data_IF_692279744187
#
_entry.id   IF_692279744187
#
_cell.length_a   1.000
_cell.length_b   1.000
_cell.length_c   1.000
_cell.angle_alpha   90.00
_cell.angle_beta   90.00
_cell.angle_gamma   90.00
#
_symmetry.space_group_name_H-M   'P 1'
#
loop_
_entity.id
_entity.type
_entity.pdbx_description
1 polymer ?
#
# COMPACT_ATOMS: atom_id res chain seq x y z
N UNK A 1 14.41 6.64 14.44
CA UNK A 1 13.55 6.53 13.55
C UNK A 1 13.87 7.74 12.15
N UNK A 2 14.07 7.41 10.89
CA UNK A 2 14.03 8.73 9.65
C UNK A 2 12.30 9.55 10.06
N UNK A 3 12.61 10.75 10.24
CA UNK A 3 11.88 11.62 10.59
C UNK A 3 10.97 11.96 8.98
N UNK A 4 10.02 11.07 9.13
CA UNK A 4 8.97 11.75 7.98
C UNK A 4 9.07 12.89 7.41
N UNK A 5 9.12 13.37 5.71
CA UNK A 5 8.92 14.75 5.49
C UNK A 5 7.88 15.49 6.36
N UNK A 6 7.74 16.67 6.82
CA UNK A 6 6.74 17.51 7.16
C UNK A 6 5.26 17.21 6.57
N UNK A 7 5.76 17.55 4.98
CA UNK A 7 4.72 17.71 3.98
C UNK A 7 4.08 16.59 3.72
N UNK A 8 2.77 15.96 3.06
CA UNK A 8 2.60 15.25 2.06
C UNK A 8 2.35 15.86 0.89
N UNK A 9 2.22 15.47 -0.38
CA UNK A 9 1.74 15.87 -1.78
C UNK A 9 0.82 15.02 -2.03
N UNK A 10 -0.93 15.28 -2.64
CA UNK A 10 -1.30 14.21 -2.79
C UNK A 10 -1.55 15.09 -4.23
N UNK A 11 -2.11 14.41 -5.28
CA UNK A 11 -2.96 14.94 -6.77
C UNK A 11 -4.27 15.37 -6.58
N UNK A 12 -4.46 16.32 -6.98
CA UNK A 12 -5.90 16.74 -6.46
C UNK A 12 -7.09 15.26 -7.47
N UNK A 13 -5.92 15.17 -8.86
CA UNK A 13 -7.03 14.13 -9.35
C UNK A 13 -7.32 13.03 -8.66
N UNK A 14 -6.12 12.54 -8.11
CA UNK A 14 -6.11 11.79 -7.37
C UNK A 14 -6.88 11.22 -6.25
N UNK A 15 -7.82 12.39 -5.71
CA UNK A 15 -8.57 12.61 -4.47
C UNK A 15 -10.32 12.37 -5.61
N UNK A 16 -10.29 13.44 -6.19
CA UNK A 16 -11.32 13.12 -7.17
C UNK A 16 -11.89 12.31 -7.71
N UNK A 17 -10.63 11.26 -7.85
CA UNK A 17 -11.16 9.85 -8.55
C UNK A 17 -11.96 8.91 -8.37
N UNK A 18 -12.77 8.21 -9.41
CA UNK A 18 -13.49 7.35 -8.52
C UNK A 18 -12.63 5.87 -7.92
N UNK A 19 -11.81 5.69 -8.11
CA UNK A 19 -10.74 4.93 -7.25
C UNK A 19 -10.88 5.43 -5.81
N UNK A 20 -10.69 6.28 -5.18
CA UNK A 20 -10.21 7.43 -4.22
C UNK A 20 -11.84 7.42 -3.67
N UNK A 21 -12.91 7.54 -4.25
CA UNK A 21 -14.02 7.86 -3.62
C UNK A 21 -14.80 6.88 -3.44
N UNK A 22 -14.25 5.64 -3.67
CA UNK A 22 -15.13 4.33 -3.59
C UNK A 22 -14.19 3.64 -2.47
N UNK A 23 -13.01 4.16 -2.09
CA UNK A 23 -12.06 3.64 -0.65
C UNK A 23 -13.30 4.01 0.74
N UNK A 24 -12.99 2.96 1.18
CA UNK A 24 -13.99 2.41 2.77
C UNK A 24 -13.11 2.31 3.67
N UNK A 25 -13.74 2.95 4.89
CA UNK A 25 -13.21 2.27 6.29
C UNK A 25 -11.19 2.96 6.66
N UNK A 26 -10.67 2.31 6.81
CA UNK A 26 -9.87 2.99 6.75
C UNK A 26 -8.55 2.91 5.76
N UNK A 27 -8.94 2.65 4.50
CA UNK A 27 -8.62 2.74 3.22
C UNK A 27 -7.84 3.89 2.70
N UNK A 28 -8.69 5.17 2.64
CA UNK A 28 -8.05 6.29 2.70
C UNK A 28 -6.71 6.72 3.72
N UNK A 29 -7.03 6.83 4.71
CA UNK A 29 -6.20 7.11 5.28
C UNK A 29 -5.19 5.89 5.54
N UNK A 30 -4.87 5.02 5.24
CA UNK A 30 -3.80 4.30 4.76
C UNK A 30 -3.16 4.91 3.60
N UNK A 31 -3.98 5.08 2.33
CA UNK A 31 -3.21 5.62 1.42
C UNK A 31 -2.30 7.07 1.78
N UNK A 32 -2.81 8.04 2.17
CA UNK A 32 -2.61 8.72 2.74
C UNK A 32 -1.06 8.71 3.22
N UNK A 33 -1.34 8.18 4.72
CA UNK A 33 -0.24 7.47 5.30
C UNK A 33 1.07 6.78 4.46
N UNK A 34 0.91 6.28 3.57
CA UNK A 34 1.76 5.07 2.33
C UNK A 34 2.11 6.74 1.82
N UNK A 35 1.05 7.41 1.30
CA UNK A 35 1.92 8.31 0.19
C UNK A 35 3.36 9.62 1.29
N UNK A 36 2.65 9.84 2.50
CA UNK A 36 4.09 10.38 3.50
C UNK A 36 5.08 9.46 3.86
N UNK A 37 5.09 8.28 3.44
CA UNK A 37 6.13 7.32 3.37
C UNK A 37 7.23 8.14 2.18
N UNK A 38 7.06 8.57 1.21
CA UNK A 38 7.88 9.12 0.16
C UNK A 38 8.65 9.79 0.41
N UNK A 39 9.94 9.37 -0.57
CA UNK A 39 10.88 10.01 -0.30
C UNK A 39 11.68 10.27 -1.93
N UNK A 40 11.55 11.37 -1.37
CA UNK A 40 12.03 12.36 -2.63
C UNK A 40 13.45 13.19 -2.92
N UNK A 41 14.29 12.73 -3.86
CA UNK A 41 15.74 13.49 -3.63
C UNK A 41 15.55 14.06 -5.52
N UNK A 42 16.98 14.85 -4.83
CA UNK A 42 16.90 15.75 -6.11
C UNK A 42 18.36 15.02 -6.74
N UNK A 43 17.69 14.77 -8.50
CA UNK A 43 18.71 13.94 -9.20
C UNK A 43 18.77 15.04 -10.11
N UNK A 44 20.47 14.58 -10.78
CA UNK A 44 20.41 15.49 -11.76
C UNK A 44 22.08 16.35 -11.71
N UNK A 45 22.25 17.10 -13.37
CA UNK A 45 23.51 17.83 -13.35
C UNK A 45 23.21 18.87 -12.41
N UNK A 46 23.70 19.80 -11.44
CA UNK A 46 23.74 21.08 -10.45
C UNK A 46 22.86 22.07 -12.06
N UNK A 47 21.86 22.56 -11.65
CA UNK A 47 21.03 23.51 -12.06
C UNK A 47 19.61 23.11 -13.27
N UNK A 48 20.03 21.69 -13.03
CA UNK A 48 18.71 20.91 -14.06
C UNK A 48 18.14 19.62 -13.21
N UNK A 49 17.85 20.03 -11.55
CA UNK A 49 17.91 18.95 -10.77
C UNK A 49 16.27 18.98 -10.97
N UNK A 50 16.02 17.29 -11.15
CA UNK A 50 14.52 16.73 -10.64
C UNK A 50 14.54 16.13 -9.23
N UNK A 51 13.22 16.68 -8.86
CA UNK A 51 12.97 15.85 -7.16
C UNK A 51 12.40 14.24 -8.18
N UNK A 52 12.63 13.27 -8.00
CA UNK A 52 12.91 11.68 -8.32
C UNK A 52 12.36 11.08 -7.15
N UNK A 53 11.04 10.15 -7.21
CA UNK A 53 10.81 9.27 -6.10
C UNK A 53 11.80 8.14 -6.55
N UNK A 54 12.74 8.27 -5.41
CA UNK A 54 13.81 6.62 -5.02
C UNK A 54 12.93 5.56 -4.37
N UNK A 55 12.09 5.76 -3.55
CA UNK A 55 11.68 4.28 -2.66
C UNK A 55 10.16 4.08 -3.25
N UNK A 56 9.95 4.59 -4.62
CA UNK A 56 8.07 4.43 -5.46
C UNK A 56 7.85 2.77 -5.01
N UNK A 57 9.42 1.93 -5.09
CA UNK A 57 9.20 0.33 -5.38
C UNK A 57 8.82 -0.08 -4.08
N UNK A 58 10.00 0.56 -3.14
CA UNK A 58 10.31 0.25 -1.72
C UNK A 58 9.42 1.00 -0.06
N UNK A 59 8.22 0.49 -0.47
CA UNK A 59 7.39 0.90 0.72
C UNK A 59 6.81 -0.46 1.40
N UNK A 60 7.57 0.33 2.47
CA UNK A 60 7.50 -1.25 3.70
C UNK A 60 5.90 -0.46 4.29
N UNK A 61 5.10 -1.09 4.84
CA UNK A 61 3.45 -1.33 5.75
C UNK A 61 3.81 -2.29 6.88
N UNK A 62 5.03 -2.31 7.68
CA UNK A 62 4.72 -3.27 9.01
C UNK A 62 3.74 -3.31 10.28
N UNK A 63 3.14 -3.56 10.03
CA UNK A 63 2.03 -4.05 11.11
C UNK A 63 2.74 -3.66 12.89
N UNK A 64 3.27 -3.62 12.88
CA UNK A 64 3.83 -3.21 14.11
C UNK A 64 3.97 -1.87 14.82
N UNK A 65 4.04 -1.32 13.03
CA UNK A 65 4.58 0.61 13.31
C UNK A 65 2.68 0.62 13.42
N UNK A 66 2.12 0.34 12.79
CA UNK A 66 0.63 0.98 12.39
C UNK A 66 0.07 0.34 13.87
N UNK A 67 0.07 -0.85 14.27
CA UNK A 67 0.01 -0.81 15.63
C UNK A 67 0.49 -0.08 16.66
N UNK A 68 1.64 0.87 16.78
CA UNK A 68 2.27 1.27 18.15
C UNK A 68 1.84 2.98 17.49
N UNK A 69 2.09 3.32 16.75
CA UNK A 69 1.94 4.68 16.35
C UNK A 69 -0.07 5.01 16.17
N UNK A 70 -0.81 4.39 15.59
CA UNK A 70 -2.33 4.45 14.87
C UNK A 70 -3.18 3.72 15.70
N UNK A 71 -2.80 2.76 16.69
CA UNK A 71 -3.48 1.58 17.25
C UNK A 71 -4.29 0.47 16.03
N UNK A 72 -4.27 1.02 15.53
CA UNK A 72 -4.85 -0.21 13.72
C UNK A 72 -5.18 -1.63 14.03
N UNK A 73 -5.92 -2.16 14.24
CA UNK A 73 -5.80 -3.84 14.61
C UNK A 73 -5.13 -4.20 13.15
N UNK A 74 -4.46 -5.51 13.13
CA UNK A 74 -3.57 -6.54 11.86
C UNK A 74 -4.96 -6.20 10.75
N UNK A 75 -6.12 -7.32 11.50
CA UNK A 75 -7.14 -7.30 10.26
C UNK A 75 -7.55 -6.02 9.24
N UNK A 76 -7.77 -4.69 10.11
CA UNK A 76 -8.30 -3.66 10.11
C UNK A 76 -6.76 -3.27 8.96
N UNK A 77 -5.84 -3.40 9.04
CA UNK A 77 -4.58 -2.80 8.27
C UNK A 77 -4.60 -3.90 7.07
N UNK A 78 -5.04 -5.05 7.31
CA UNK A 78 -5.05 -6.13 6.14
C UNK A 78 -6.15 -5.98 4.63
N UNK A 79 -7.44 -5.89 5.53
CA UNK A 79 -8.65 -5.23 4.75
C UNK A 79 -7.89 -3.82 3.70
N UNK A 80 -7.50 -2.91 4.48
CA UNK A 80 -7.38 -1.61 4.03
C UNK A 80 -6.15 -1.81 2.94
N UNK A 81 -5.33 -2.40 2.95
CA UNK A 81 -4.19 -2.93 1.83
C UNK A 81 -4.53 -4.12 0.91
N UNK A 82 -5.49 -4.54 0.91
CA UNK A 82 -6.83 -5.53 -0.29
C UNK A 82 -7.43 -4.34 -0.90
N UNK A 83 -8.12 -3.23 -0.08
CA UNK A 83 -8.84 -2.57 -0.87
C UNK A 83 -7.66 -1.32 -2.12
N UNK A 84 -6.74 -1.34 -1.42
CA UNK A 84 -5.82 -0.43 -2.25
C UNK A 84 -4.96 -0.81 -3.26
N UNK A 85 -4.85 -2.82 -3.37
CA UNK A 85 -4.32 -3.46 -4.32
C UNK A 85 -5.38 -2.99 -5.09
N UNK A 86 -6.47 -3.88 -5.26
CA UNK A 86 -7.75 -4.08 -6.32
C UNK A 86 -8.12 -2.80 -6.32
N UNK A 87 -7.55 -1.53 -6.29
CA UNK A 87 -8.32 -0.33 -6.75
C UNK A 87 -7.19 0.36 -7.60
N UNK A 88 -6.11 -0.80 -7.47
CA UNK A 88 -4.62 -0.29 -8.24
C UNK A 88 -3.65 0.98 -7.80
N UNK A 89 -3.78 1.21 -6.19
CA UNK A 89 -3.07 2.50 -5.97
C UNK A 89 -1.56 1.70 -5.74
N UNK A 90 -1.85 0.55 -5.07
CA UNK A 90 -0.57 -0.16 -4.54
C UNK A 90 -0.36 -1.66 -5.74
N UNK A 91 0.77 -1.61 -5.83
CA UNK A 91 1.74 -3.15 -6.44
C UNK A 91 2.39 -3.90 -5.22
N UNK A 92 1.91 -5.34 -5.62
CA UNK A 92 3.01 -5.82 -4.52
C UNK A 92 4.42 -6.04 -5.60
N UNK A 93 5.47 -5.98 -4.80
CA UNK A 93 6.82 -6.44 -5.78
C UNK A 93 7.24 -7.34 -4.88
N UNK A 94 6.95 -7.45 -3.37
CA UNK A 94 7.89 -8.88 -3.07
C UNK A 94 6.59 -9.50 -1.69
N UNK A 95 6.17 -10.41 -1.66
CA UNK A 95 4.62 -10.38 -0.85
C UNK A 95 5.73 -10.47 0.49
N UNK A 96 6.70 -11.17 0.71
CA UNK A 96 7.31 -11.22 2.13
C UNK A 96 6.96 -12.64 2.54
N UNK A 97 7.10 -13.05 3.98
CA UNK A 97 6.91 -13.98 4.74
C UNK A 97 7.59 -15.45 4.27
N UNK A 98 8.78 -15.47 3.79
CA UNK A 98 9.19 -16.53 4.18
C UNK A 98 10.48 -16.80 5.44
N UNK A 99 10.60 -15.70 5.67
CA UNK A 99 11.06 -15.64 7.24
C UNK A 99 11.60 -14.46 8.27
N UNK A 100 11.56 -14.51 9.53
CA UNK A 100 11.64 -13.70 10.25
C UNK A 100 12.20 -12.03 10.16
N UNK A 101 12.50 -11.86 9.22
CA UNK A 101 12.89 -10.67 8.90
C UNK A 101 12.52 -10.22 7.32
N UNK A 102 11.67 -11.15 6.22
CA UNK A 102 11.21 -11.11 5.31
C UNK A 102 10.10 -10.02 5.50
N UNK A 103 10.28 -8.78 5.02
CA UNK A 103 8.78 -7.95 5.28
C UNK A 103 8.25 -7.90 3.57
N UNK A 104 7.09 -7.84 3.51
CA UNK A 104 6.12 -7.03 1.97
C UNK A 104 6.43 -6.08 1.61
N UNK A 105 7.00 -5.88 0.65
CA UNK A 105 7.20 -4.79 -0.34
C UNK A 105 6.53 -4.36 -1.36
N UNK A 106 5.58 -3.24 -1.43
CA UNK A 106 5.06 -2.39 -2.15
C UNK A 106 5.33 -1.21 -2.74
N UNK A 107 4.78 -1.25 -3.96
CA UNK A 107 5.45 -0.12 -5.15
C UNK A 107 3.80 0.31 -5.08
N UNK A 108 4.00 1.90 -5.07
CA UNK A 108 3.17 2.96 -5.90
C UNK A 108 2.47 2.73 -7.32
N UNK A 109 1.45 2.72 -7.43
CA UNK A 109 0.81 2.41 -9.11
C UNK A 109 -0.18 3.66 -9.04
N UNK A 110 -0.09 3.64 -10.58
CA UNK A 110 -0.21 4.41 -11.44
C UNK A 110 -2.13 3.85 -11.55
N UNK A 111 -2.03 3.02 -11.83
CA UNK A 111 -3.19 1.82 -11.99
C UNK A 111 -5.16 2.46 -11.56
N UNK A 112 -4.98 3.32 -10.51
CA UNK A 112 -6.29 3.85 -9.94
C UNK A 112 -6.52 4.98 -11.20
N UNK A 113 -6.09 5.37 -12.36
CA UNK A 113 -6.41 6.31 -13.15
C UNK A 113 -6.97 5.23 -14.19
N UNK A 114 -7.24 4.31 -14.56
CA UNK A 114 -7.62 3.37 -15.01
C UNK A 114 -8.87 2.56 -14.38
N UNK A 115 -8.89 2.58 -13.20
CA UNK A 115 -9.98 1.83 -12.52
C UNK A 115 -11.49 2.33 -12.80
N UNK A 116 -12.30 1.34 -13.11
CA UNK A 116 -13.50 1.23 -13.13
C UNK A 116 -14.50 0.60 -11.63
N UNK A 117 -15.87 1.02 -11.52
CA UNK A 117 -16.34 0.24 -10.47
C UNK A 117 -16.66 -1.28 -11.09
N UNK A 118 -16.58 -2.33 -10.20
CA UNK A 118 -16.00 -4.03 -10.81
C UNK A 118 -14.93 -4.21 -11.25
N UNK A 119 -13.80 -3.17 -11.40
CA UNK A 119 -12.70 -3.78 -11.49
C UNK A 119 -11.67 -4.20 -10.21
N UNK A 120 -11.07 -5.27 -10.38
CA UNK A 120 -10.16 -5.50 -9.69
C UNK A 120 -8.54 -5.66 -10.27
N UNK A 121 -7.59 -5.19 -10.11
CA UNK A 121 -6.38 -4.89 -10.04
C UNK A 121 -5.48 -6.01 -9.91
N UNK A 122 -5.25 -5.89 -8.52
CA UNK A 122 -4.46 -6.64 -7.37
C UNK A 122 -5.83 -7.70 -6.38
N UNK A 123 -5.51 -8.61 -6.25
CA UNK A 123 -6.30 -9.23 -5.37
C UNK A 123 -5.38 -10.54 -4.54
N UNK A 124 -4.80 -10.32 -3.08
CA UNK A 124 -4.36 -11.45 -2.43
C UNK A 124 -4.75 -12.79 -2.29
N UNK A 125 -3.79 -13.59 -2.68
CA UNK A 125 -4.39 -14.88 -2.60
C UNK A 125 -4.22 -14.97 -1.44
N UNK A 126 -5.91 -15.83 -1.14
CA UNK A 126 -5.88 -16.19 0.58
C UNK A 126 -5.26 -17.06 0.95
N UNK A 127 -4.06 -17.69 1.65
CA UNK A 127 -3.53 -19.12 1.56
C UNK A 127 -4.65 -20.04 2.65
N UNK A 128 -5.10 -20.17 2.02
CA UNK A 128 -6.84 -21.16 2.37
C UNK A 128 -5.78 -22.54 3.13
N UNK A 129 -5.48 -22.52 4.34
CA UNK A 129 -4.96 -23.53 5.33
C UNK A 129 -5.74 -24.32 5.53
N UNK A 130 -5.69 -25.39 4.60
CA UNK A 130 -6.45 -26.93 4.24
C UNK A 130 -6.02 -27.33 6.10
N UNK A 131 -6.44 -26.90 7.37
CA UNK A 131 -6.75 -27.49 7.88
C UNK A 131 -7.32 -29.39 8.56
N UNK A 132 -5.83 -29.98 8.03
CA UNK A 132 -6.23 -31.61 8.11
C UNK A 132 -7.51 -32.13 8.77
N UNK A 133 -7.80 -31.14 9.67
CA UNK A 133 -8.66 -31.87 10.46
C UNK A 133 -10.30 -31.21 10.42
N UNK A 134 -10.67 -30.24 9.85
CA UNK A 134 -12.10 -30.07 9.00
C UNK A 134 -12.57 -30.18 7.70
N UNK A 135 -12.37 -31.63 7.17
CA UNK A 135 -12.95 -32.65 6.49
C UNK A 135 -13.49 -33.22 7.44
N UNK A 136 -14.78 -32.72 6.46
CA UNK A 136 -15.90 -33.90 6.88
C UNK A 136 -15.60 -35.45 6.42
N UNK A 137 -16.18 -36.20 7.22
CA UNK A 137 -15.38 -37.65 6.99
C UNK A 137 -16.40 -38.35 5.85
N UNK A 138 -15.77 -38.57 4.89
CA UNK A 138 -16.92 -39.72 3.92
C UNK A 138 -17.58 -40.85 4.65
#
# INVERSE_FOLDING_TARGET
>A
MAKLPGKIWIDREMIESKAYLSLSGFSPQLLILVLGKRQFEKQGRKGKEKWVLVNGKNINIPYTEFKGKYGITQPKLTRAIDQLLEKGFLSVVHPGGLYRHDKAVYALSDNWLRWKPGMTFQARERETVKRGFCDPKK
#
